data_IF_157863915652
#
_entry.id   IF_157863915652
#
_cell.length_a   1.000
_cell.length_b   1.000
_cell.length_c   1.000
_cell.angle_alpha   90.00
_cell.angle_beta   90.00
_cell.angle_gamma   90.00
#
_symmetry.space_group_name_H-M   'P 1'
#
loop_
_entity.id
_entity.type
_entity.pdbx_description
1 polymer ?
#
# COMPACT_ATOMS: atom_id res chain seq x y z
N UNK A 1 30.86 -31.15 3.71
CA UNK A 1 30.47 -30.44 2.62
C UNK A 1 30.15 -29.16 3.76
N UNK A 2 31.35 -28.35 3.66
CA UNK A 2 31.17 -27.03 4.68
C UNK A 2 29.89 -25.95 3.76
N UNK A 3 28.90 -25.80 4.98
CA UNK A 3 27.70 -25.02 4.28
C UNK A 3 28.38 -23.33 4.90
N UNK A 4 28.94 -22.49 3.89
CA UNK A 4 29.33 -21.32 3.65
C UNK A 4 27.61 -20.44 4.27
N UNK A 5 27.96 -20.31 5.44
CA UNK A 5 26.64 -19.31 5.89
C UNK A 5 27.40 -17.70 5.08
N UNK A 6 26.74 -17.45 3.78
CA UNK A 6 27.40 -16.48 3.62
C UNK A 6 26.24 -14.96 4.46
N UNK A 7 26.77 -14.39 5.21
CA UNK A 7 26.52 -13.48 6.05
C UNK A 7 25.93 -12.68 4.83
N UNK A 8 24.31 -11.88 4.85
CA UNK A 8 23.39 -11.33 4.20
C UNK A 8 24.56 -9.31 3.96
N UNK A 9 24.29 -9.71 2.82
CA UNK A 9 25.03 -8.55 2.82
C UNK A 9 24.54 -7.18 3.67
N UNK A 10 25.30 -5.89 3.64
CA UNK A 10 24.83 -4.67 4.37
C UNK A 10 23.36 -4.34 3.99
N UNK A 11 23.55 -4.59 2.64
CA UNK A 11 22.38 -4.33 1.56
C UNK A 11 21.01 -4.31 2.33
N UNK A 12 21.26 -5.80 2.58
CA UNK A 12 19.95 -6.58 2.59
C UNK A 12 19.02 -6.40 3.99
N UNK A 13 19.65 -5.56 5.21
CA UNK A 13 19.13 -4.69 5.99
C UNK A 13 18.13 -3.19 5.96
N UNK A 14 19.05 -3.14 4.38
CA UNK A 14 18.56 -1.71 3.94
C UNK A 14 17.40 -1.96 3.23
N UNK A 15 17.53 -3.15 2.72
CA UNK A 15 16.17 -3.50 1.34
C UNK A 15 15.18 -4.03 2.58
N UNK A 16 15.08 -4.87 3.78
CA UNK A 16 14.18 -4.66 4.50
C UNK A 16 13.69 -4.08 5.36
N UNK A 17 14.48 -2.90 5.77
CA UNK A 17 14.22 -1.65 5.99
C UNK A 17 13.61 -0.82 4.76
N UNK A 18 12.45 -1.53 4.30
CA UNK A 18 11.35 -0.78 3.26
C UNK A 18 10.91 0.36 3.90
N UNK A 19 11.37 1.59 3.03
CA UNK A 19 11.41 2.54 3.81
C UNK A 19 9.48 2.91 4.10
N UNK A 20 9.77 3.39 5.70
CA UNK A 20 8.29 3.12 6.79
C UNK A 20 7.45 4.16 5.38
N UNK A 21 7.74 4.95 4.85
CA UNK A 21 7.20 5.93 4.12
C UNK A 21 6.47 5.18 2.55
N UNK A 22 7.16 4.36 2.37
CA UNK A 22 6.61 3.15 1.05
C UNK A 22 5.54 2.17 1.49
N UNK A 23 6.20 1.81 3.19
CA UNK A 23 5.07 1.10 3.73
C UNK A 23 3.68 1.74 4.02
N UNK A 24 3.82 2.81 5.03
CA UNK A 24 2.69 3.88 4.88
C UNK A 24 1.56 4.44 3.41
N UNK A 25 1.99 4.43 2.50
CA UNK A 25 1.86 4.84 1.04
C UNK A 25 1.14 3.53 0.72
N UNK A 26 1.72 2.17 0.95
CA UNK A 26 0.62 0.95 0.07
C UNK A 26 -0.26 0.87 1.39
N UNK A 27 -0.44 1.16 2.26
CA UNK A 27 -1.57 1.15 3.27
C UNK A 27 -2.25 1.99 2.66
N UNK A 28 -2.30 2.98 2.66
CA UNK A 28 -2.91 4.15 2.19
C UNK A 28 -3.29 3.41 0.99
N UNK A 29 -3.12 3.31 0.11
CA UNK A 29 -3.44 2.60 -1.31
C UNK A 29 -4.62 1.54 -1.13
N UNK A 30 -4.68 0.44 -0.23
CA UNK A 30 -4.96 -0.19 0.57
C UNK A 30 -6.62 -0.07 0.94
N UNK A 31 -6.16 0.54 1.38
CA UNK A 31 -7.51 1.58 2.67
C UNK A 31 -8.36 2.31 1.52
N UNK A 32 -7.61 2.58 0.65
CA UNK A 32 -8.80 3.20 -0.54
C UNK A 32 -8.82 2.72 -1.37
N UNK A 33 -8.64 1.29 -2.24
CA UNK A 33 -8.97 1.02 -2.69
C UNK A 33 -10.40 -0.10 -1.93
N UNK A 34 -10.47 -0.10 -0.96
CA UNK A 34 -11.67 -0.87 -0.26
C UNK A 34 -12.69 0.13 -0.22
N UNK A 35 -12.32 1.45 0.41
CA UNK A 35 -13.13 2.37 0.40
C UNK A 35 -13.75 3.05 -1.05
N UNK A 36 -13.21 2.81 -1.89
CA UNK A 36 -13.63 2.93 -3.28
C UNK A 36 -14.19 1.79 -3.88
N UNK A 37 -14.01 0.43 -3.52
CA UNK A 37 -14.95 -0.98 -3.74
C UNK A 37 -15.82 -0.55 -3.18
N UNK A 38 -16.10 -0.48 -1.63
CA UNK A 38 -17.58 -0.09 -1.15
C UNK A 38 -18.38 0.73 -1.54
N UNK A 39 -17.52 1.73 -1.99
CA UNK A 39 -18.37 3.27 -2.50
C UNK A 39 -19.16 3.30 -3.83
N UNK A 40 -18.46 2.19 -4.53
CA UNK A 40 -18.80 2.12 -6.08
C UNK A 40 -19.54 0.37 -6.23
N UNK A 41 -19.61 -0.07 -5.07
CA UNK A 41 -20.69 -1.27 -4.93
C UNK A 41 -21.71 -1.37 -5.62
N UNK A 42 -22.52 -0.22 -5.43
CA UNK A 42 -24.02 -0.15 -6.25
C UNK A 42 -23.60 -0.21 -7.74
N UNK A 43 -22.85 0.56 -8.30
CA UNK A 43 -22.44 0.70 -9.90
C UNK A 43 -21.99 -0.95 -10.16
N UNK A 44 -21.17 -1.92 -9.66
CA UNK A 44 -20.68 -3.27 -9.83
C UNK A 44 -21.76 -4.05 -9.98
N UNK A 45 -22.66 -4.15 -8.81
CA UNK A 45 -23.06 -5.22 -8.98
C UNK A 45 -24.15 -5.20 -9.82
N UNK A 46 -24.31 -4.75 -10.81
CA UNK A 46 -25.14 -4.90 -12.23
C UNK A 46 -24.07 -5.20 -13.51
N UNK A 47 -22.52 -5.59 -13.32
CA UNK A 47 -21.93 -5.28 -14.40
C UNK A 47 -21.61 -6.45 -14.68
N UNK A 48 -21.40 -6.93 -15.98
CA UNK A 48 -20.78 -8.34 -16.60
C UNK A 48 -19.14 -8.78 -15.81
N UNK A 49 -18.93 -9.47 -15.73
CA UNK A 49 -17.89 -10.40 -15.42
C UNK A 49 -16.29 -9.61 -15.56
N UNK A 50 -16.50 -9.39 -17.00
CA UNK A 50 -15.44 -8.47 -17.59
C UNK A 50 -15.24 -7.25 -17.42
N UNK A 51 -16.73 -6.63 -17.63
CA UNK A 51 -16.45 -4.81 -16.89
C UNK A 51 -16.38 -4.96 -15.14
N UNK A 52 -16.80 -6.25 -14.66
CA UNK A 52 -15.94 -6.05 -13.22
C UNK A 52 -14.79 -5.83 -12.84
N UNK A 53 -14.38 -7.14 -13.94
CA UNK A 53 -12.41 -7.00 -13.97
C UNK A 53 -12.18 -5.65 -14.90
N UNK A 54 -12.40 -4.96 -14.98
CA UNK A 54 -12.16 -3.56 -15.53
C UNK A 54 -11.73 -2.68 -14.50
N UNK A 55 -13.69 -2.77 -14.12
CA UNK A 55 -13.34 -1.51 -12.81
C UNK A 55 -12.35 -2.21 -11.64
N UNK A 56 -12.22 -3.40 -11.46
CA UNK A 56 -11.31 -3.73 -10.73
C UNK A 56 -10.01 -3.09 -10.44
N UNK A 57 -9.30 -3.25 -11.70
CA UNK A 57 -8.33 -2.65 -12.36
C UNK A 57 -8.35 -1.52 -12.41
N UNK A 58 -8.89 -0.76 -12.51
CA UNK A 58 -9.59 0.69 -12.65
C UNK A 58 -9.09 1.15 -11.23
N UNK A 59 -10.28 0.30 -10.27
CA UNK A 59 -9.88 1.13 -8.96
C UNK A 59 -8.62 1.04 -7.97
N UNK A 60 -7.75 -0.22 -8.51
CA UNK A 60 -6.32 -0.64 -7.94
C UNK A 60 -5.42 0.48 -8.77
N UNK A 61 -5.58 0.93 -9.70
CA UNK A 61 -4.74 1.86 -10.27
C UNK A 61 -4.86 3.10 -9.77
N UNK A 62 -6.33 3.79 -9.52
CA UNK A 62 -6.75 4.73 -9.21
C UNK A 62 -6.27 5.38 -7.50
N UNK A 63 -6.44 4.13 -6.58
CA UNK A 63 -6.22 3.83 -5.30
C UNK A 63 -4.57 3.97 -5.08
N UNK A 64 -3.83 3.57 -6.01
CA UNK A 64 -2.46 3.41 -6.07
C UNK A 64 -1.64 4.98 -6.38
N UNK A 65 -2.28 5.54 -7.11
CA UNK A 65 -2.16 6.82 -7.77
C UNK A 65 -2.76 7.99 -6.65
N UNK A 66 -3.91 7.96 -6.07
CA UNK A 66 -4.40 8.82 -5.17
C UNK A 66 -3.33 8.50 -3.59
N UNK A 67 -2.95 7.71 -3.41
CA UNK A 67 -1.88 7.47 -2.38
C UNK A 67 -0.66 8.25 -2.78
N UNK A 68 -0.02 7.65 -4.23
CA UNK A 68 1.23 8.48 -4.35
C UNK A 68 1.25 10.08 -4.27
N UNK A 69 -0.08 10.72 -4.65
CA UNK A 69 -0.38 11.73 -4.64
C UNK A 69 -0.61 12.38 -3.53
N UNK A 70 -0.52 11.75 -2.20
CA UNK A 70 -0.77 11.68 -1.07
C UNK A 70 -2.06 12.34 -0.69
N UNK A 71 -3.05 11.59 -1.19
CA UNK A 71 -4.35 12.62 -1.67
C UNK A 71 -5.36 12.81 -0.20
N UNK A 72 -4.87 11.69 0.58
CA UNK A 72 -5.60 11.45 1.64
C UNK A 72 -5.49 11.75 2.92
N UNK A 73 -3.62 11.34 3.05
CA UNK A 73 -2.85 12.11 4.01
C UNK A 73 -3.09 10.87 5.06
N UNK A 74 -3.89 9.75 4.85
CA UNK A 74 -3.29 8.54 5.99
C UNK A 74 -1.74 8.20 6.37
N UNK A 75 -0.79 8.12 4.95
CA UNK A 75 0.21 7.55 5.30
C UNK A 75 1.36 8.63 6.20
N UNK A 76 1.05 9.93 5.82
CA UNK A 76 1.74 11.25 6.45
C UNK A 76 1.01 11.07 8.44
N UNK A 77 -0.58 10.33 8.70
CA UNK A 77 -0.52 10.21 9.42
C UNK A 77 -0.11 8.90 10.35
N UNK A 78 0.01 8.15 9.90
CA UNK A 78 0.69 6.68 9.96
C UNK A 78 2.15 7.05 10.26
N UNK A 79 3.33 7.16 9.82
CA UNK A 79 3.97 7.79 9.57
C UNK A 79 4.48 9.17 11.12
N UNK A 80 3.37 9.82 11.18
CA UNK A 80 3.53 10.74 12.45
C UNK A 80 3.82 10.22 13.94
N UNK A 81 2.74 8.96 13.65
CA UNK A 81 1.89 8.55 14.98
C UNK A 81 3.21 7.48 15.63
N UNK A 82 3.92 6.88 14.29
CA UNK A 82 5.40 5.94 14.36
C UNK A 82 6.60 7.08 15.25
N UNK A 83 6.19 8.25 14.43
CA UNK A 83 7.57 8.86 15.07
C UNK A 83 7.55 9.65 16.72
N UNK A 84 5.81 10.32 16.89
CA UNK A 84 6.00 10.07 18.41
C UNK A 84 5.85 9.49 19.85
N UNK A 85 6.18 7.92 19.06
CA UNK A 85 6.41 6.81 19.75
C UNK A 85 7.95 6.22 20.01
N UNK A 86 8.88 6.91 19.44
CA UNK A 86 10.30 6.82 19.22
C UNK A 86 11.06 7.60 20.14
N UNK A 87 10.16 9.01 20.16
CA UNK A 87 10.46 10.59 21.20
C UNK A 87 10.01 10.32 22.63
N UNK A 88 9.35 8.97 22.90
CA UNK A 88 8.70 8.69 24.29
C UNK A 88 9.56 7.29 24.79
#
# INVERSE_FOLDING_TARGET
MKIDFILPSSNYLDTVKRDKKELAKEFEAILLKEFLKEGLKPVLENKSFQERMYYDSFIDSLSRKLAEAGGVGIAKMILKSIKDEKDR
#
